data_IF_638358059745
#
_entry.id   IF_638358059745
#
_cell.length_a   1.000
_cell.length_b   1.000
_cell.length_c   1.000
_cell.angle_alpha   90.00
_cell.angle_beta   90.00
_cell.angle_gamma   90.00
#
_symmetry.space_group_name_H-M   'P 1'
#
loop_
_entity.id
_entity.type
_entity.pdbx_description
1 polymer ?
#
# COMPACT_ATOMS: atom_id res chain seq x y z
N UNK A 1 26.72 -53.13 -23.40
CA UNK A 1 26.70 -52.43 -23.93
C UNK A 1 25.60 -50.93 -23.28
N UNK A 2 25.96 -50.88 -22.14
CA UNK A 2 24.74 -49.86 -21.19
C UNK A 2 24.85 -48.40 -21.92
N UNK A 3 24.52 -47.82 -22.54
CA UNK A 3 24.14 -46.93 -23.28
C UNK A 3 23.98 -45.72 -21.69
N UNK A 4 25.17 -44.95 -20.57
CA UNK A 4 24.92 -43.86 -20.14
C UNK A 4 24.04 -42.73 -21.04
N UNK A 5 22.92 -42.45 -20.53
CA UNK A 5 22.38 -41.16 -21.10
C UNK A 5 23.23 -40.02 -20.45
N UNK A 6 23.49 -38.55 -21.19
CA UNK A 6 24.53 -37.89 -20.69
C UNK A 6 23.47 -37.00 -19.75
N UNK A 7 24.05 -37.13 -18.84
CA UNK A 7 23.67 -36.00 -17.72
C UNK A 7 23.85 -34.70 -17.83
N UNK A 8 22.80 -33.85 -18.25
CA UNK A 8 22.95 -32.72 -18.74
C UNK A 8 23.26 -31.64 -17.28
N UNK A 9 24.87 -31.14 -17.25
CA UNK A 9 24.88 -30.45 -16.07
C UNK A 9 24.47 -28.96 -16.64
N UNK A 10 24.05 -28.37 -15.71
CA UNK A 10 23.06 -27.20 -15.72
C UNK A 10 24.79 -26.45 -15.84
N UNK A 11 24.79 -25.47 -16.85
CA UNK A 11 25.96 -24.91 -16.76
C UNK A 11 25.95 -23.30 -15.77
N UNK A 12 27.23 -23.49 -15.30
CA UNK A 12 26.93 -22.19 -14.19
C UNK A 12 26.72 -20.87 -14.64
N UNK A 13 26.48 -20.36 -15.96
CA UNK A 13 26.06 -19.34 -16.41
C UNK A 13 24.69 -19.26 -16.68
N UNK A 14 23.90 -20.01 -16.41
CA UNK A 14 22.12 -20.66 -16.49
C UNK A 14 21.46 -19.82 -15.52
N UNK A 15 21.57 -20.33 -14.27
CA UNK A 15 21.82 -19.55 -12.43
C UNK A 15 21.89 -18.11 -13.02
N UNK A 16 22.93 -17.84 -13.72
CA UNK A 16 23.34 -16.35 -13.29
C UNK A 16 22.84 -15.59 -14.76
N UNK A 17 22.42 -16.26 -15.73
CA UNK A 17 21.04 -15.59 -16.61
C UNK A 17 19.91 -15.22 -16.08
N UNK A 18 19.17 -16.51 -15.53
CA UNK A 18 17.98 -16.35 -15.22
C UNK A 18 17.38 -15.10 -14.18
N UNK A 19 18.72 -15.10 -12.79
CA UNK A 19 18.69 -14.26 -12.08
C UNK A 19 19.01 -12.59 -12.25
N UNK A 20 18.99 -12.55 -13.46
CA UNK A 20 19.40 -11.15 -14.37
C UNK A 20 17.88 -10.91 -14.81
N UNK A 21 17.88 -11.81 -15.86
CA UNK A 21 15.92 -12.14 -16.29
C UNK A 21 15.00 -11.57 -15.36
N UNK A 22 15.31 -12.34 -14.13
CA UNK A 22 14.46 -11.75 -12.88
C UNK A 22 14.88 -10.73 -12.46
N UNK A 23 15.28 -9.96 -12.16
CA UNK A 23 15.88 -8.74 -12.05
C UNK A 23 15.41 -7.83 -12.84
N UNK A 24 15.59 -7.72 -14.30
CA UNK A 24 15.13 -6.83 -15.39
C UNK A 24 13.39 -6.87 -15.34
N UNK A 25 12.90 -8.45 -15.07
CA UNK A 25 11.03 -8.48 -15.22
C UNK A 25 11.01 -7.46 -13.75
N UNK A 26 11.40 -7.57 -12.53
CA UNK A 26 10.94 -6.85 -11.71
C UNK A 26 11.12 -5.62 -11.82
N UNK A 27 12.09 -4.99 -12.55
CA UNK A 27 12.51 -4.04 -12.82
C UNK A 27 11.14 -3.39 -13.65
N UNK A 28 10.82 -3.93 -14.79
CA UNK A 28 9.82 -3.65 -15.28
C UNK A 28 8.48 -3.75 -14.57
N UNK A 29 8.20 -4.79 -13.83
CA UNK A 29 6.76 -4.69 -13.27
C UNK A 29 7.04 -3.10 -12.20
N UNK A 30 8.12 -2.84 -11.78
CA UNK A 30 7.61 -1.81 -10.53
C UNK A 30 7.84 -0.14 -11.82
N UNK A 31 8.22 -0.69 -12.46
CA UNK A 31 8.14 0.95 -13.35
C UNK A 31 7.14 1.28 -13.93
N UNK A 32 6.39 -0.33 -14.35
CA UNK A 32 4.88 0.07 -14.70
C UNK A 32 4.10 0.45 -14.05
N UNK A 33 3.97 -0.31 -12.39
CA UNK A 33 2.82 -0.25 -11.77
C UNK A 33 2.62 0.92 -10.74
N UNK A 34 4.00 1.46 -10.38
CA UNK A 34 5.13 1.78 -9.15
C UNK A 34 5.63 3.24 -9.63
N UNK A 35 5.61 3.33 -11.00
CA UNK A 35 6.90 4.58 -11.23
C UNK A 35 7.15 5.55 -10.11
N UNK A 36 5.94 6.12 -9.50
CA UNK A 36 6.21 7.61 -8.68
C UNK A 36 6.46 6.96 -7.04
N UNK A 37 5.66 6.07 -6.67
CA UNK A 37 6.36 5.59 -5.37
C UNK A 37 7.25 5.15 -5.16
N UNK A 38 7.68 4.12 -5.94
CA UNK A 38 9.26 4.01 -6.11
C UNK A 38 10.23 4.89 -5.71
N UNK A 39 10.36 5.45 -6.66
CA UNK A 39 11.71 6.76 -7.06
C UNK A 39 11.08 6.99 -5.72
N UNK A 40 9.70 7.94 -5.38
CA UNK A 40 10.20 8.66 -4.03
C UNK A 40 10.26 8.10 -2.73
N UNK A 41 10.16 6.76 -2.77
CA UNK A 41 10.81 5.68 -1.65
C UNK A 41 12.11 5.91 -1.68
N UNK A 42 12.62 5.72 -2.80
CA UNK A 42 14.27 5.55 -3.11
C UNK A 42 14.87 6.38 -1.62
N UNK A 43 15.21 7.37 -1.24
CA UNK A 43 15.39 8.41 -0.18
C UNK A 43 15.64 7.91 1.10
N UNK A 44 14.04 7.03 1.03
CA UNK A 44 13.72 6.36 2.55
C UNK A 44 14.39 5.25 3.09
N UNK A 45 15.54 4.69 1.96
CA UNK A 45 16.64 4.09 2.09
C UNK A 45 17.34 4.16 3.24
N UNK A 46 17.95 3.21 4.09
CA UNK A 46 18.46 3.62 5.21
C UNK A 46 20.03 3.11 4.83
N UNK A 47 20.55 2.24 5.78
CA UNK A 47 21.60 0.92 5.67
C UNK A 47 20.83 0.03 5.02
N UNK A 48 19.41 -0.60 4.35
CA UNK A 48 18.99 -1.76 4.09
C UNK A 48 18.63 -1.50 2.12
N UNK A 49 18.46 -2.39 1.59
CA UNK A 49 17.59 -1.70 0.23
C UNK A 49 16.61 -1.55 0.31
N UNK A 50 15.98 -0.52 -0.50
CA UNK A 50 14.30 -0.59 -0.68
C UNK A 50 13.87 -1.38 -1.02
N UNK A 51 12.25 -1.22 -1.42
CA UNK A 51 11.28 -2.45 -1.41
C UNK A 51 11.53 -3.55 -2.42
N UNK A 52 11.80 -2.71 -3.71
CA UNK A 52 11.93 -3.53 -5.13
C UNK A 52 13.92 -3.82 -4.86
N UNK A 53 14.55 -3.31 -4.21
CA UNK A 53 16.15 -3.64 -4.45
C UNK A 53 15.99 -5.30 -3.57
N UNK A 54 15.47 -4.94 -2.42
CA UNK A 54 15.62 -5.98 -1.84
C UNK A 54 14.77 -7.48 -2.32
N UNK A 55 13.76 -7.69 -2.97
CA UNK A 55 13.32 -8.55 -3.30
C UNK A 55 14.10 -8.86 -4.92
N UNK A 56 14.97 -7.85 -5.56
CA UNK A 56 16.13 -8.49 -6.29
C UNK A 56 17.44 -8.83 -6.00
N UNK A 57 17.55 -8.27 -4.67
CA UNK A 57 19.12 -8.82 -3.97
C UNK A 57 18.76 -10.56 -3.13
N UNK A 58 17.27 -10.11 -3.17
CA UNK A 58 17.64 -12.01 -2.20
C UNK A 58 16.50 -13.00 -2.72
N UNK A 59 16.85 -12.94 -4.62
CA UNK A 59 16.52 -14.13 -5.15
C UNK A 59 17.01 -15.49 -4.36
N UNK A 60 16.74 -16.07 -4.45
CA UNK A 60 16.66 -17.77 -3.78
C UNK A 60 16.99 -17.82 -2.82
N UNK A 61 16.77 -16.83 -1.98
CA UNK A 61 16.55 -16.59 -0.43
C UNK A 61 15.17 -16.87 0.58
N UNK A 62 14.42 -16.52 -0.30
CA UNK A 62 12.66 -16.91 0.52
C UNK A 62 12.11 -17.21 -1.34
N UNK A 63 12.13 -18.76 -1.15
CA UNK A 63 10.59 -19.43 -1.74
C UNK A 63 9.44 -18.47 -2.39
N UNK A 64 8.72 -18.35 -1.22
CA UNK A 64 7.42 -17.42 -1.00
C UNK A 64 7.62 -16.37 -2.03
N UNK A 65 8.63 -15.33 -1.57
CA UNK A 65 8.47 -13.82 -1.62
C UNK A 65 9.18 -13.98 -3.22
N UNK A 66 10.38 -14.89 -3.78
CA UNK A 66 10.78 -15.22 -5.15
C UNK A 66 9.24 -15.24 -6.13
N UNK A 67 8.65 -16.86 -5.72
CA UNK A 67 7.22 -17.01 -6.62
C UNK A 67 6.31 -16.05 -6.87
N UNK A 68 6.39 -15.22 -5.58
CA UNK A 68 5.24 -13.71 -5.50
C UNK A 68 5.87 -13.27 -6.65
N UNK A 69 6.79 -12.29 -6.54
CA UNK A 69 7.63 -12.08 -7.41
C UNK A 69 7.49 -11.91 -9.08
N UNK A 70 7.85 -13.31 -9.46
CA UNK A 70 7.73 -13.58 -10.43
C UNK A 70 6.56 -13.86 -11.05
N UNK A 71 5.10 -14.09 -10.10
CA UNK A 71 3.49 -13.83 -10.55
C UNK A 71 3.61 -12.52 -11.37
N UNK A 72 3.74 -11.69 -10.40
CA UNK A 72 3.58 -9.99 -10.48
C UNK A 72 4.31 -9.43 -11.86
N UNK A 73 5.60 -10.11 -11.62
CA UNK A 73 6.34 -9.82 -13.15
C UNK A 73 5.60 -10.15 -14.67
N UNK A 74 4.69 -11.60 -14.43
CA UNK A 74 3.74 -11.98 -15.74
C UNK A 74 2.99 -11.47 -16.11
N UNK A 75 2.37 -10.67 -15.19
CA UNK A 75 0.92 -9.71 -15.18
C UNK A 75 0.97 -8.40 -15.43
N UNK A 76 2.09 -8.05 -14.89
CA UNK A 76 2.89 -6.20 -15.37
C UNK A 76 3.52 -5.76 -16.35
N UNK A 77 3.85 -6.85 -16.75
CA UNK A 77 4.82 -6.68 -18.16
C UNK A 77 4.51 -5.70 -19.46
N UNK A 78 2.96 -5.05 -19.27
CA UNK A 78 2.52 -4.14 -19.69
C UNK A 78 1.65 -3.28 -19.07
N UNK A 79 2.27 -2.10 -19.05
CA UNK A 79 1.19 -1.13 -18.36
C UNK A 79 -0.12 -1.38 -18.53
N UNK A 80 -0.98 -1.15 -20.24
CA UNK A 80 -2.61 -1.88 -20.27
C UNK A 80 -2.06 -2.91 -20.93
N UNK A 81 -3.73 -3.63 -20.24
CA UNK A 81 -4.13 -4.53 -20.30
C UNK A 81 -3.06 -6.02 -19.88
N UNK A 82 -2.88 -7.26 -19.96
CA UNK A 82 -2.42 -8.70 -19.53
C UNK A 82 -2.69 -9.56 -20.63
N UNK A 83 -1.58 -9.99 -21.70
CA UNK A 83 -1.55 -10.92 -22.98
C UNK A 83 -1.70 -12.00 -22.16
N UNK A 84 -2.96 -12.28 -23.14
CA UNK A 84 -3.20 -13.83 -22.96
C UNK A 84 -2.90 -15.11 -22.43
N UNK A 85 -1.16 -15.28 -23.71
CA UNK A 85 -0.32 -16.41 -23.68
C UNK A 85 0.08 -15.95 -21.40
N UNK A 86 -0.10 -14.54 -21.23
CA UNK A 86 0.53 -14.32 -19.81
C UNK A 86 -0.54 -15.12 -18.46
N UNK A 87 -1.51 -14.93 -18.87
CA UNK A 87 -2.35 -15.16 -17.77
C UNK A 87 -2.34 -16.82 -17.22
N UNK A 88 -2.33 -17.79 -17.92
CA UNK A 88 -2.30 -19.21 -17.62
C UNK A 88 -1.28 -19.50 -16.69
N UNK A 89 0.07 -18.57 -17.56
CA UNK A 89 1.18 -19.10 -17.05
C UNK A 89 1.25 -17.93 -15.18
N UNK A 90 0.44 -17.37 -15.12
CA UNK A 90 0.34 -15.99 -14.32
C UNK A 90 -0.12 -16.94 -12.94
N UNK A 91 -1.45 -17.56 -13.32
CA UNK A 91 -2.10 -18.09 -12.49
C UNK A 91 -1.07 -18.99 -12.10
N UNK A 92 -0.69 -20.18 -13.06
CA UNK A 92 0.30 -21.41 -12.07
C UNK A 92 1.15 -20.91 -11.46
N UNK A 93 1.77 -19.60 -11.97
CA UNK A 93 2.80 -18.96 -10.69
C UNK A 93 2.13 -18.64 -9.39
N UNK A 94 0.73 -17.80 -9.45
CA UNK A 94 -0.03 -17.88 -8.37
C UNK A 94 -0.60 -18.86 -7.21
N UNK A 95 -0.74 -20.03 -7.90
CA UNK A 95 -1.07 -21.37 -7.22
C UNK A 95 0.38 -21.73 -6.56
N UNK A 96 1.53 -21.37 -7.12
CA UNK A 96 2.17 -22.22 -6.15
C UNK A 96 2.66 -20.98 -5.20
N UNK A 97 2.51 -19.73 -5.72
CA UNK A 97 2.88 -18.53 -4.45
C UNK A 97 2.06 -18.88 -3.15
N UNK A 98 1.11 -19.22 -3.69
CA UNK A 98 -0.12 -19.27 -2.18
C UNK A 98 0.31 -20.52 -1.46
N UNK A 99 0.64 -22.06 -2.10
CA UNK A 99 1.51 -23.15 -1.67
C UNK A 99 2.23 -22.19 -0.90
N UNK A 100 3.67 -22.35 -1.81
CA UNK A 100 5.04 -21.78 -0.71
C UNK A 100 4.39 -20.37 0.58
N UNK A 101 3.60 -19.33 0.41
CA UNK A 101 3.01 -19.06 1.52
C UNK A 101 2.56 -19.29 2.79
N UNK A 102 1.65 -20.63 2.35
CA UNK A 102 1.16 -21.27 3.37
C UNK A 102 1.84 -21.84 4.50
N UNK A 103 3.15 -22.69 3.30
CA UNK A 103 3.81 -23.31 4.47
C UNK A 103 4.89 -22.53 4.90
N UNK A 104 5.59 -21.60 4.35
CA UNK A 104 6.43 -20.55 5.45
C UNK A 104 4.92 -20.50 6.52
N UNK A 105 3.95 -19.69 6.72
CA UNK A 105 2.89 -19.47 7.61
C UNK A 105 3.20 -20.81 8.23
N UNK A 106 3.15 -22.07 8.24
CA UNK A 106 3.15 -23.29 8.72
C UNK A 106 4.00 -23.65 9.52
N UNK A 107 5.24 -22.94 8.95
CA UNK A 107 6.55 -23.25 9.60
C UNK A 107 7.22 -21.67 10.18
N UNK A 108 6.06 -21.09 10.58
CA UNK A 108 6.74 -19.29 11.20
C UNK A 108 7.55 -19.20 12.00
N UNK A 109 8.03 -20.18 12.72
CA UNK A 109 9.12 -19.87 13.92
C UNK A 109 10.52 -20.03 13.38
N UNK A 110 10.27 -20.01 11.85
CA UNK A 110 12.10 -20.58 11.31
C UNK A 110 11.59 -20.20 9.68
N UNK A 111 10.63 -19.42 9.80
CA UNK A 111 10.25 -18.74 8.41
C UNK A 111 10.18 -16.90 8.83
N UNK A 112 11.00 -15.84 7.93
CA UNK A 112 11.32 -14.45 7.90
C UNK A 112 9.74 -13.83 7.47
N UNK A 113 8.95 -13.41 8.83
CA UNK A 113 8.00 -12.70 8.51
C UNK A 113 8.05 -11.21 7.75
N UNK A 114 8.87 -10.56 7.59
CA UNK A 114 9.16 -9.96 6.53
C UNK A 114 8.49 -9.95 4.84
N UNK A 115 9.44 -11.39 4.89
CA UNK A 115 9.24 -12.03 3.71
C UNK A 115 7.81 -12.29 3.19
N UNK A 116 7.22 -13.10 4.18
CA UNK A 116 5.68 -13.31 4.22
C UNK A 116 5.05 -12.10 4.11
N UNK A 117 5.01 -10.69 4.66
CA UNK A 117 4.82 -9.76 4.16
C UNK A 117 4.65 -9.56 2.70
N UNK A 118 5.83 -9.38 2.71
CA UNK A 118 6.13 -9.04 0.98
C UNK A 118 6.07 -9.67 -0.01
N UNK A 119 5.56 -11.16 0.24
CA UNK A 119 4.97 -12.33 -0.72
C UNK A 119 3.56 -12.13 -0.60
N UNK A 120 2.73 -11.61 0.46
CA UNK A 120 0.99 -11.21 0.56
C UNK A 120 1.54 -10.06 0.04
N UNK A 121 1.98 -9.07 -0.29
CA UNK A 121 2.07 -8.20 -0.76
C UNK A 121 1.64 -8.03 -2.26
N UNK A 122 2.65 -9.13 -2.30
CA UNK A 122 2.91 -9.23 -3.88
C UNK A 122 1.66 -9.42 -4.31
N UNK A 123 1.33 -10.88 -3.88
CA UNK A 123 -0.01 -11.43 -4.58
C UNK A 123 -1.67 -10.86 -4.46
N UNK A 124 -1.57 -9.57 -3.62
CA UNK A 124 -2.45 -8.96 -3.41
C UNK A 124 -2.01 -8.10 -4.95
N UNK A 125 -1.12 -7.21 -5.15
CA UNK A 125 -1.04 -6.63 -6.39
C UNK A 125 -1.22 -7.38 -7.39
N UNK A 126 -1.08 -9.12 -7.43
CA UNK A 126 -1.62 -9.74 -8.62
C UNK A 126 -2.88 -9.78 -8.65
N UNK A 127 -3.54 -9.84 -7.94
CA UNK A 127 -5.23 -9.92 -7.49
C UNK A 127 -5.85 -8.60 -8.01
N UNK A 128 -5.26 -7.43 -7.65
CA UNK A 128 -5.51 -6.65 -8.17
C UNK A 128 -5.55 -6.03 -9.61
N UNK A 129 -5.02 -6.90 -10.33
CA UNK A 129 -4.29 -6.85 -11.79
C UNK A 129 -5.29 -7.58 -12.88
N UNK A 130 -5.35 -8.91 -12.17
CA UNK A 130 -6.03 -10.32 -12.62
C UNK A 130 -7.08 -10.56 -11.56
N UNK A 131 -8.19 -10.24 -11.02
CA UNK A 131 -9.32 -10.64 -10.90
C UNK A 131 -9.80 -11.55 -10.71
N UNK A 132 -9.62 -12.67 -9.33
CA UNK A 132 -10.79 -14.20 -9.73
C UNK A 132 -11.95 -13.57 -9.86
N UNK A 133 -12.50 -14.64 -10.61
CA UNK A 133 -14.17 -14.82 -10.83
C UNK A 133 -15.13 -14.29 -9.54
N UNK A 134 -14.80 -15.14 -8.48
CA UNK A 134 -14.91 -14.96 -7.08
C UNK A 134 -14.06 -13.59 -6.39
N UNK A 135 -15.31 -12.39 -6.26
CA UNK A 135 -14.73 -10.71 -5.97
C UNK A 135 -14.35 -11.20 -4.62
N UNK A 136 -13.07 -11.18 -4.30
CA UNK A 136 -12.51 -11.56 -2.63
C UNK A 136 -11.54 -11.89 -1.95
N UNK A 137 -10.27 -12.83 -2.68
CA UNK A 137 -9.09 -12.97 -2.91
C UNK A 137 -8.06 -11.37 -2.53
N UNK A 138 -8.43 -10.25 -2.90
CA UNK A 138 -6.99 -9.55 -2.75
C UNK A 138 -6.91 -9.40 -1.78
N UNK A 139 -8.86 -8.68 -0.52
CA UNK A 139 -9.11 -8.86 0.71
C UNK A 139 -8.51 -9.62 1.51
N UNK A 140 -8.44 -10.90 1.12
CA UNK A 140 -7.65 -11.84 2.36
C UNK A 140 -6.16 -11.80 2.45
N UNK A 141 -5.26 -11.27 1.10
CA UNK A 141 -4.14 -10.39 1.04
C UNK A 141 -3.81 -9.35 1.81
N UNK A 142 -4.83 -8.61 2.56
CA UNK A 142 -4.55 -7.16 3.07
C UNK A 142 -4.53 -8.15 4.70
N UNK A 143 -5.85 -8.47 4.94
CA UNK A 143 -6.11 -9.38 5.90
C UNK A 143 -5.06 -10.14 6.09
N UNK A 144 -4.62 -10.68 6.00
CA UNK A 144 -3.01 -11.53 6.21
C UNK A 144 -1.56 -10.71 6.50
N UNK A 145 -1.41 -9.80 5.54
CA UNK A 145 -0.30 -8.68 5.96
C UNK A 145 -0.59 -7.47 7.27
N UNK A 146 -2.18 -7.41 7.62
CA UNK A 146 -2.48 -6.29 8.86
C UNK A 146 -1.97 -8.09 9.97
N UNK A 147 -1.85 -8.80 9.94
CA UNK A 147 -2.38 -9.73 10.91
C UNK A 147 -0.81 -9.83 11.19
N UNK A 148 -0.10 -9.99 9.78
CA UNK A 148 1.41 -10.40 10.18
C UNK A 148 1.91 -8.96 10.97
N UNK A 149 2.10 -8.42 10.71
CA UNK A 149 2.19 -6.67 11.09
C UNK A 149 2.15 -6.57 12.51
N UNK A 150 0.63 -6.63 12.91
CA UNK A 150 -0.09 -6.83 14.62
C UNK A 150 0.93 -7.70 15.28
N UNK A 151 1.08 -8.55 14.86
CA UNK A 151 1.65 -10.25 15.65
C UNK A 151 3.27 -9.53 15.79
N UNK A 152 4.08 -9.20 14.46
CA UNK A 152 4.96 -8.81 14.95
C UNK A 152 5.59 -7.41 15.91
N UNK A 153 4.64 -6.62 15.88
CA UNK A 153 4.34 -5.27 16.59
C UNK A 153 5.18 -4.52 15.65
N UNK A 154 5.11 -2.95 15.68
CA UNK A 154 5.12 -1.90 15.44
C UNK A 154 6.86 -1.54 15.49
N UNK A 155 7.65 -2.12 16.32
CA UNK A 155 8.76 -2.14 16.72
C UNK A 155 9.67 -2.75 15.81
N UNK A 156 9.35 -3.99 15.02
CA UNK A 156 9.64 -4.91 13.86
C UNK A 156 9.92 -4.06 12.83
N UNK A 157 8.78 -2.79 12.87
CA UNK A 157 8.75 -2.07 11.37
C UNK A 157 9.93 -0.73 11.63
N UNK A 158 11.01 -1.17 12.56
CA UNK A 158 11.92 0.23 12.75
C UNK A 158 13.08 0.32 11.48
N UNK A 159 13.39 -1.24 11.09
CA UNK A 159 14.30 -1.12 9.79
C UNK A 159 14.18 -2.05 8.30
N UNK A 160 15.39 -2.24 7.76
CA UNK A 160 15.08 -3.61 6.75
C UNK A 160 13.94 -3.45 6.26
N UNK A 161 13.64 -4.84 5.31
CA UNK A 161 12.31 -4.74 4.57
C UNK A 161 11.02 -4.72 4.80
N UNK A 162 11.43 -5.25 6.44
CA UNK A 162 9.47 -4.79 7.15
C UNK A 162 9.22 -3.06 6.88
N UNK A 163 10.65 -2.48 7.38
CA UNK A 163 10.22 -0.48 7.14
C UNK A 163 9.64 -0.61 5.92
N UNK A 164 10.46 -1.48 5.17
CA UNK A 164 10.10 -0.87 3.46
C UNK A 164 8.50 -1.73 3.34
N UNK A 165 8.10 -2.32 3.77
CA UNK A 165 6.72 -2.57 3.32
C UNK A 165 5.41 -1.85 3.97
N UNK A 166 6.04 -1.44 5.20
CA UNK A 166 4.94 -0.84 5.94
C UNK A 166 4.93 0.32 4.84
N UNK A 167 6.01 0.94 4.28
CA UNK A 167 6.06 2.26 3.89
C UNK A 167 5.17 2.53 2.45
N UNK A 168 5.52 1.05 1.98
CA UNK A 168 5.05 0.87 0.63
C UNK A 168 3.49 0.17 0.66
N UNK A 169 3.18 -0.47 1.72
CA UNK A 169 1.46 -1.01 2.00
C UNK A 169 0.38 -0.17 2.52
N UNK A 170 1.11 0.92 4.07
CA UNK A 170 0.26 1.85 3.97
C UNK A 170 -0.98 2.29 3.39
N UNK A 171 -1.10 2.85 2.55
CA UNK A 171 -1.30 3.63 1.68
C UNK A 171 -2.93 2.59 1.24
N UNK A 172 -2.35 1.48 0.88
CA UNK A 172 -3.57 0.07 0.89
C UNK A 172 -4.26 -0.56 1.67
N UNK A 173 -3.72 0.04 2.85
CA UNK A 173 -4.47 -0.42 4.14
C UNK A 173 -5.08 0.66 4.85
N UNK A 174 -5.30 1.48 4.54
CA UNK A 174 -6.05 2.46 4.66
C UNK A 174 -6.92 2.78 3.56
N UNK A 175 -6.91 2.47 2.62
CA UNK A 175 -7.90 2.17 1.47
C UNK A 175 -8.79 1.05 1.86
N UNK A 176 -8.25 -0.43 2.14
CA UNK A 176 -8.95 -0.78 2.77
C UNK A 176 -9.89 -0.97 3.82
N UNK A 177 -9.33 -0.22 4.79
CA UNK A 177 -10.03 0.15 6.03
C UNK A 177 -11.25 1.20 5.65
N UNK A 178 -11.00 1.93 4.58
CA UNK A 178 -12.30 2.29 3.84
C UNK A 178 -13.29 1.74 3.65
N UNK A 179 -12.86 0.63 2.69
CA UNK A 179 -13.63 -0.20 2.10
C UNK A 179 -14.26 -1.30 2.88
N UNK A 180 -13.42 -1.47 4.16
CA UNK A 180 -14.07 -2.10 4.96
C UNK A 180 -15.39 -1.70 6.07
N UNK A 181 -15.89 -0.41 6.16
CA UNK A 181 -16.09 0.67 7.14
C UNK A 181 -15.46 0.52 7.94
N UNK A 182 -14.56 0.29 8.25
CA UNK A 182 -13.84 -0.11 9.77
C UNK A 182 -12.39 1.02 9.86
N UNK A 183 -11.81 0.64 11.50
CA UNK A 183 -11.06 1.40 11.63
C UNK A 183 -9.42 0.92 11.10
N UNK A 184 -8.43 1.74 10.95
CA UNK A 184 -7.09 0.96 10.12
C UNK A 184 -6.37 1.04 11.68
N UNK A 185 -6.03 0.05 11.69
CA UNK A 185 -5.23 -0.60 12.95
C UNK A 185 -3.50 0.71 13.31
N UNK A 186 -4.00 1.27 11.82
CA UNK A 186 -2.11 2.19 11.71
C UNK A 186 -2.53 3.38 12.58
N UNK A 187 -3.50 3.67 13.10
CA UNK A 187 -3.93 4.64 13.87
C UNK A 187 -3.77 4.78 15.45
N UNK A 188 -3.45 3.52 15.46
CA UNK A 188 -3.34 3.15 17.26
C UNK A 188 -1.66 3.92 17.49
N UNK A 189 -1.79 3.59 18.48
CA UNK A 189 -0.29 4.79 19.21
C UNK A 189 0.83 4.35 18.93
N UNK A 190 0.97 2.58 18.98
CA UNK A 190 2.57 2.10 18.81
C UNK A 190 2.54 2.52 17.16
N UNK A 191 1.97 2.52 16.54
CA UNK A 191 2.22 2.67 14.80
C UNK A 191 2.07 4.36 14.57
N UNK A 192 1.82 5.34 15.46
CA UNK A 192 1.76 6.92 15.29
C UNK A 192 3.38 6.92 15.74
N UNK A 193 3.79 5.94 16.86
CA UNK A 193 5.21 6.50 17.09
C UNK A 193 6.24 5.91 16.51
N UNK A 194 5.98 4.66 15.76
CA UNK A 194 6.88 4.26 14.25
C UNK A 194 6.55 5.23 12.97
N UNK A 195 5.37 5.64 12.98
CA UNK A 195 5.30 6.86 11.71
C UNK A 195 6.04 8.14 12.60
N UNK A 196 5.78 8.79 13.70
CA UNK A 196 6.83 9.67 13.92
C UNK A 196 8.30 9.37 14.53
N UNK A 197 8.42 8.37 14.47
CA UNK A 197 10.35 7.80 14.21
C UNK A 197 10.37 7.87 13.00
N UNK A 198 9.85 7.77 11.72
CA UNK A 198 9.92 7.17 10.54
C UNK A 198 10.00 8.66 9.87
N UNK A 199 9.18 9.69 10.28
CA UNK A 199 9.79 10.99 10.25
C UNK A 199 10.40 11.96 10.77
N UNK A 200 11.03 11.58 12.18
CA UNK A 200 12.20 12.13 12.67
C UNK A 200 13.69 11.61 12.28
N UNK A 201 13.35 10.55 11.50
CA UNK A 201 14.84 9.98 10.57
C UNK A 201 14.77 10.19 9.66
N UNK A 202 13.84 10.18 7.73
CA UNK A 202 13.85 10.33 6.92
C UNK A 202 13.61 12.17 6.94
N UNK A 203 13.46 13.22 7.64
CA UNK A 203 13.91 14.74 7.79
C UNK A 203 15.19 15.03 8.00
N UNK A 204 15.73 13.91 8.53
CA UNK A 204 17.25 14.33 8.61
C UNK A 204 18.44 14.03 7.60
N UNK A 205 17.69 13.76 6.60
CA UNK A 205 18.37 12.65 5.37
C UNK A 205 18.90 13.62 4.49
N UNK A 206 20.12 13.51 3.79
CA UNK A 206 20.26 14.61 2.93
C UNK A 206 19.69 14.64 1.37
N UNK A 207 19.63 15.64 0.96
CA UNK A 207 18.75 15.69 -0.53
C UNK A 207 17.61 16.57 -0.15
N UNK A 208 16.66 17.03 -1.86
CA UNK A 208 15.78 17.70 -1.41
C UNK A 208 14.69 17.15 -0.84
N UNK A 209 14.65 15.57 -1.14
CA UNK A 209 13.26 14.87 -0.52
C UNK A 209 12.84 15.13 1.08
N UNK A 210 13.92 15.74 1.55
CA UNK A 210 13.96 16.07 2.97
C UNK A 210 13.56 16.97 3.25
N UNK A 211 12.89 18.04 2.44
CA UNK A 211 11.81 18.76 3.08
C UNK A 211 10.61 18.65 2.62
N UNK A 212 10.37 17.19 2.23
CA UNK A 212 9.04 16.72 2.08
C UNK A 212 8.57 16.34 2.81
N UNK A 213 9.50 15.23 3.91
CA UNK A 213 9.71 13.60 4.76
C UNK A 213 8.61 14.35 6.01
N UNK A 214 8.91 15.78 6.56
CA UNK A 214 8.58 15.71 8.00
C UNK A 214 6.72 16.30 7.23
N UNK A 215 6.72 16.87 6.06
CA UNK A 215 4.87 17.74 6.50
C UNK A 215 4.33 16.51 5.49
N UNK A 216 4.87 15.14 4.83
CA UNK A 216 4.15 14.31 4.35
C UNK A 216 4.39 13.08 5.17
N UNK A 217 4.95 12.95 5.92
CA UNK A 217 4.65 12.05 7.43
C UNK A 217 3.62 12.58 8.29
N UNK A 218 3.38 13.91 8.39
CA UNK A 218 2.60 14.29 9.28
C UNK A 218 1.31 13.90 8.71
N UNK A 219 0.83 14.28 7.48
CA UNK A 219 -0.10 13.79 6.74
C UNK A 219 -0.77 12.84 6.89
N UNK A 220 0.04 11.99 6.93
CA UNK A 220 -0.45 10.47 6.73
C UNK A 220 -0.60 10.35 8.48
N UNK A 221 -0.06 10.34 9.04
CA UNK A 221 -0.51 10.53 10.20
C UNK A 221 -1.71 11.13 11.04
N UNK A 222 -2.15 11.91 9.97
CA UNK A 222 -3.58 12.78 10.47
C UNK A 222 -4.61 11.15 9.30
N UNK A 223 -4.29 11.23 8.00
CA UNK A 223 -5.35 10.54 7.22
C UNK A 223 -5.39 9.11 7.47
N UNK A 224 -4.66 8.48 8.37
CA UNK A 224 -4.87 6.80 9.16
C UNK A 224 -5.81 6.69 9.94
N UNK A 225 -6.75 8.00 10.91
CA UNK A 225 -7.21 8.19 11.28
C UNK A 225 -8.79 8.69 10.74
N UNK A 226 -9.06 9.00 9.31
CA UNK A 226 -9.94 9.35 8.89
C UNK A 226 -11.11 7.81 8.45
N UNK A 227 -10.44 6.74 8.45
CA UNK A 227 -12.27 5.51 8.69
C UNK A 227 -12.30 5.26 9.68
N UNK A 228 -11.53 5.62 11.09
CA UNK A 228 -12.55 5.55 12.69
C UNK A 228 -13.31 6.49 12.54
N UNK A 229 -13.01 8.19 11.90
CA UNK A 229 -14.31 8.60 12.10
C UNK A 229 -15.02 8.68 11.09
N UNK A 230 -15.23 7.65 9.99
CA UNK A 230 -16.45 7.72 9.38
C UNK A 230 -17.07 6.55 10.24
N UNK A 231 -16.53 5.44 10.29
CA UNK A 231 -16.96 4.52 11.65
C UNK A 231 -17.76 4.65 12.84
N UNK A 232 -17.04 5.41 13.58
CA UNK A 232 -18.20 6.08 14.39
C UNK A 232 -18.76 6.88 14.57
N UNK A 233 -18.81 7.88 13.10
CA UNK A 233 -20.17 8.22 12.51
C UNK A 233 -21.57 7.75 12.40
N UNK A 234 -20.99 6.54 11.97
CA UNK A 234 -22.11 5.68 11.52
C UNK A 234 -22.78 5.25 12.52
N UNK A 235 -21.67 4.50 13.91
CA UNK A 235 -22.32 4.14 14.84
C UNK A 235 -23.16 5.48 15.16
N UNK A 236 -22.83 6.44 15.47
CA UNK A 236 -23.52 7.23 16.19
C UNK A 236 -24.84 7.57 15.85
N UNK A 237 -24.91 7.53 14.27
CA UNK A 237 -26.20 7.59 13.59
C UNK A 237 -26.77 6.44 13.91
N UNK A 238 -26.75 4.94 13.65
CA UNK A 238 -27.41 3.94 14.03
C UNK A 238 -27.82 3.95 15.47
N UNK A 239 -26.87 4.64 16.64
CA UNK A 239 -27.18 4.39 17.74
C UNK A 239 -28.37 5.83 18.62
N UNK A 240 -28.20 6.72 17.45
CA UNK A 240 -29.03 7.97 18.15
C UNK A 240 -27.99 8.62 19.38
N UNK A 241 -26.99 8.82 19.11
CA UNK A 241 -25.87 9.31 20.22
C UNK A 241 -25.42 10.37 19.89
N UNK A 242 -26.19 11.37 19.86
CA UNK A 242 -25.66 13.15 20.19
C UNK A 242 -24.77 13.21 20.72
N UNK A 243 -24.42 12.98 21.92
CA UNK A 243 -23.51 13.37 23.37
C UNK A 243 -21.96 12.53 22.51
N UNK A 244 -22.12 11.57 22.09
CA UNK A 244 -20.84 11.00 21.20
C UNK A 244 -20.56 11.43 20.11
N UNK A 245 -21.35 11.82 18.92
CA UNK A 245 -21.53 12.28 17.80
C UNK A 245 -21.03 13.91 18.17
N UNK A 246 -20.96 14.65 19.10
CA UNK A 246 -20.88 15.95 19.56
C UNK A 246 -18.79 15.61 20.19
N UNK A 247 -18.77 14.68 20.73
CA UNK A 247 -17.43 14.48 21.28
C UNK A 247 -16.30 14.15 19.76
N UNK A 248 -16.96 13.36 19.05
CA UNK A 248 -16.10 13.05 17.88
C UNK A 248 -16.19 13.95 16.55
N UNK A 249 -17.46 14.96 16.42
CA UNK A 249 -17.34 15.82 15.84
C UNK A 249 -16.23 16.92 16.20
N UNK A 250 -15.87 17.15 17.36
CA UNK A 250 -14.60 17.95 18.18
C UNK A 250 -13.15 17.35 17.52
N UNK A 251 -13.16 15.84 17.44
CA UNK A 251 -11.79 14.80 17.37
C UNK A 251 -12.17 15.39 15.57
N UNK A 252 -12.96 15.75 14.57
CA UNK A 252 -12.94 15.29 13.67
C UNK A 252 -12.23 16.89 12.94
N UNK A 253 -12.81 17.89 13.73
CA UNK A 253 -12.46 19.00 13.29
C UNK A 253 -10.60 19.56 13.82
N UNK A 254 -10.40 18.94 14.86
CA UNK A 254 -9.08 19.44 14.97
C UNK A 254 -8.10 18.11 14.05
N UNK A 255 -8.44 17.33 13.80
CA UNK A 255 -7.64 16.53 12.25
C UNK A 255 -8.08 17.25 10.92
N UNK A 256 -9.15 17.97 10.73
CA UNK A 256 -9.36 18.37 9.46
C UNK A 256 -8.47 20.10 9.85
N UNK A 257 -8.90 20.65 10.75
CA UNK A 257 -7.40 21.84 11.01
C UNK A 257 -6.41 21.41 11.01
N UNK A 258 -5.58 20.97 11.69
CA UNK A 258 -3.83 20.21 11.08
C UNK A 258 -3.81 19.85 9.78
N UNK A 259 -4.91 19.10 9.03
CA UNK A 259 -4.67 19.04 7.76
C UNK A 259 -4.69 20.04 7.05
N UNK A 260 -5.44 20.75 6.97
CA UNK A 260 -5.65 22.38 6.22
C UNK A 260 -4.30 22.76 6.18
N UNK A 261 -3.40 23.45 7.57
CA UNK A 261 -1.82 23.28 7.74
C UNK A 261 -0.90 22.85 6.91
N UNK A 262 -1.25 21.79 7.45
CA UNK A 262 -0.28 20.91 6.70
C UNK A 262 -0.30 20.95 4.60
N UNK A 263 -1.64 20.47 4.38
CA UNK A 263 -1.78 20.96 2.86
C UNK A 263 -1.36 21.93 2.15
N UNK A 264 -1.65 22.98 3.24
CA UNK A 264 -0.74 24.59 2.79
C UNK A 264 0.68 24.26 2.62
N UNK A 265 1.12 23.97 3.66
CA UNK A 265 2.70 23.90 3.64
C UNK A 265 3.27 23.33 2.55
N UNK A 266 2.35 22.06 1.94
CA UNK A 266 2.73 21.10 1.33
C UNK A 266 3.00 21.74 0.12
N UNK A 267 1.56 22.69 -0.06
CA UNK A 267 1.28 23.33 -1.73
C UNK A 267 2.62 23.99 -1.63
N UNK A 268 3.25 24.76 -0.56
CA UNK A 268 4.52 25.84 -0.86
C UNK A 268 5.72 25.08 -1.56
N UNK A 269 5.57 24.10 -0.68
CA UNK A 269 7.43 23.41 -1.06
C UNK A 269 6.68 22.55 -2.54
N UNK A 270 6.01 22.20 -2.85
CA UNK A 270 5.74 21.64 -4.24
C UNK A 270 6.08 22.58 -5.10
N UNK A 271 5.12 24.36 -4.87
CA UNK A 271 5.58 25.05 -5.69
C UNK A 271 7.05 25.90 -5.78
N UNK A 272 7.61 25.46 -4.97
CA UNK A 272 9.41 25.89 -4.57
C UNK A 272 10.40 24.69 -5.07
N UNK A 273 10.13 23.60 -4.96
CA UNK A 273 10.65 22.61 -5.49
C UNK A 273 11.01 21.64 -6.15
N UNK A 274 9.61 21.97 -6.94
CA UNK A 274 8.66 21.07 -8.17
C UNK A 274 9.01 21.22 -9.20
N UNK A 275 9.04 20.99 -10.79
CA UNK A 275 8.68 21.75 -11.92
C UNK A 275 7.12 21.84 -11.85
N UNK A 276 6.54 22.56 -12.59
CA UNK A 276 5.07 22.71 -13.16
C UNK A 276 4.51 21.73 -13.72
N UNK A 277 3.54 21.03 -13.57
CA UNK A 277 3.22 19.75 -14.42
C UNK A 277 3.71 18.38 -14.20
N UNK A 278 4.65 18.30 -13.50
CA UNK A 278 4.61 17.14 -13.05
C UNK A 278 4.31 16.20 -11.94
N UNK A 279 4.00 14.62 -12.39
CA UNK A 279 3.36 14.25 -11.30
C UNK A 279 4.03 13.58 -10.50
N UNK A 280 3.92 13.58 -9.26
CA UNK A 280 4.87 13.67 -7.97
C UNK A 280 3.61 12.85 -7.05
N UNK A 281 4.45 11.85 -6.24
CA UNK A 281 4.06 11.47 -4.87
C UNK A 281 3.29 12.78 -4.12
N UNK A 282 4.10 13.62 -3.59
CA UNK A 282 4.19 14.68 -2.79
C UNK A 282 2.19 15.02 -3.29
N UNK A 283 1.93 15.26 -4.52
CA UNK A 283 1.03 15.85 -5.38
C UNK A 283 0.00 15.08 -4.92
N UNK A 284 -0.54 13.91 -5.49
CA UNK A 284 -1.04 12.72 -4.78
C UNK A 284 -1.52 12.68 -3.40
N UNK A 285 -0.37 12.61 -2.78
CA UNK A 285 -0.62 13.04 -1.04
C UNK A 285 -1.22 14.48 -0.86
N UNK A 286 -0.80 15.25 -1.62
CA UNK A 286 -1.98 16.67 -1.23
C UNK A 286 -3.00 16.38 -1.56
N UNK A 287 -3.45 15.59 -2.96
CA UNK A 287 -4.59 15.20 -3.48
C UNK A 287 -5.53 14.69 -2.18
N UNK A 288 -4.91 13.78 -2.09
CA UNK A 288 -5.87 12.68 -0.72
C UNK A 288 -6.41 13.50 0.47
N UNK A 289 -4.79 14.59 1.01
CA UNK A 289 -5.04 15.05 1.80
C UNK A 289 -6.60 16.17 1.78
N UNK A 290 -6.57 16.38 0.43
CA UNK A 290 -7.53 17.78 0.13
C UNK A 290 -8.85 16.93 0.12
N UNK A 291 -8.80 15.93 -0.31
CA UNK A 291 -10.16 14.91 -0.58
C UNK A 291 -10.36 15.07 1.11
N UNK A 292 -9.55 14.24 1.91
CA UNK A 292 -9.91 13.78 3.33
C UNK A 292 -10.47 14.85 3.60
N UNK A 293 -9.53 16.60 3.84
CA UNK A 293 -10.39 17.49 4.54
C UNK A 293 -12.40 17.77 3.80
N UNK A 294 -12.49 17.73 2.87
CA UNK A 294 -13.91 17.72 2.50
C UNK A 294 -14.30 16.70 2.90
N UNK A 295 -14.29 15.16 2.98
CA UNK A 295 -14.99 13.98 3.70
C UNK A 295 -15.35 14.74 5.07
N UNK A 296 -14.00 15.06 5.79
CA UNK A 296 -14.34 15.29 6.90
C UNK A 296 -15.13 16.70 7.30
N UNK A 297 -15.02 17.55 6.08
CA UNK A 297 -16.39 18.30 6.13
C UNK A 297 -17.98 17.88 6.34
N UNK A 298 -17.61 17.43 5.45
CA UNK A 298 -19.11 16.57 5.04
C UNK A 298 -19.55 15.58 6.35
N UNK A 299 -18.74 14.94 6.60
CA UNK A 299 -19.14 14.88 8.17
C UNK A 299 -19.72 15.34 9.57
N UNK A 300 -18.78 16.10 9.88
CA UNK A 300 -19.03 17.26 10.91
C UNK A 300 -20.57 17.86 10.29
N UNK A 301 -20.63 18.09 9.29
CA UNK A 301 -21.91 19.02 8.91
C UNK A 301 -22.93 17.36 9.39
N UNK A 302 -22.90 16.69 8.29
CA UNK A 302 -24.17 15.68 8.91
C UNK A 302 -24.05 15.45 10.43
N UNK A 303 -22.79 15.45 11.67
CA UNK A 303 -23.15 15.43 12.68
C UNK A 303 -23.97 15.96 13.38
N UNK A 304 -23.95 17.34 13.19
CA UNK A 304 -24.69 18.21 14.03
C UNK A 304 -26.17 18.42 13.75
N UNK A 305 -26.36 17.50 12.98
CA UNK A 305 -28.09 17.69 12.37
C UNK A 305 -29.05 16.32 13.61
N UNK A 306 -30.50 16.77 13.41
CA UNK A 306 -31.12 16.27 14.30
C UNK A 306 -32.43 15.26 13.70
N UNK A 307 -32.70 14.20 13.13
CA UNK A 307 -31.31 13.01 13.26
C UNK A 307 -29.83 12.92 12.96
N UNK A 308 -28.75 12.65 13.09
CA UNK A 308 -28.07 12.53 12.10
C UNK A 308 -28.86 11.71 11.03
N UNK A 309 -28.43 12.14 9.54
CA UNK A 309 -28.42 11.61 8.21
C UNK A 309 -28.01 10.65 8.21
N UNK A 310 -28.18 9.30 7.13
CA UNK A 310 -27.25 8.53 6.55
C UNK A 310 -25.73 8.49 6.41
N UNK A 311 -24.65 7.77 6.71
CA UNK A 311 -23.25 8.00 6.69
C UNK A 311 -23.34 6.75 5.87
N UNK A 312 -23.01 6.92 4.29
CA UNK A 312 -23.08 6.11 3.30
C UNK A 312 -21.25 6.45 2.75
N UNK A 313 -20.57 5.78 2.89
CA UNK A 313 -18.98 5.83 2.13
C UNK A 313 -18.91 5.15 0.40
N UNK A 314 -18.64 6.00 -0.47
CA UNK A 314 -18.06 4.99 -1.63
C UNK A 314 -16.45 5.69 -1.84
N UNK A 315 -15.65 4.65 -1.32
CA UNK A 315 -14.34 4.87 -1.13
C UNK A 315 -13.75 4.31 -2.49
N UNK A 316 -12.26 5.28 -2.69
CA UNK A 316 -11.45 5.14 -4.01
C UNK A 316 -11.17 3.62 -4.45
N UNK A 317 -10.85 2.85 -3.28
CA UNK A 317 -10.92 1.81 -3.72
C UNK A 317 -12.29 1.00 -4.22
N UNK A 318 -13.18 0.91 -4.35
CA UNK A 318 -14.45 0.55 -4.24
C UNK A 318 -14.42 1.29 -5.91
N UNK A 319 -14.13 2.12 -6.14
CA UNK A 319 -14.49 3.18 -7.59
C UNK A 319 -13.67 2.42 -8.07
N UNK A 320 -12.54 1.93 -7.83
CA UNK A 320 -11.42 1.54 -8.90
C UNK A 320 -11.68 -0.08 -9.73
N UNK A 321 -12.28 -0.78 -8.33
CA UNK A 321 -12.70 -2.20 -8.30
C UNK A 321 -13.95 -1.94 -9.32
N UNK A 322 -15.42 -1.44 -8.78
CA UNK A 322 -16.25 -1.14 -9.73
C UNK A 322 -16.31 -0.90 -11.44
N UNK A 323 -15.05 -0.13 -11.74
CA UNK A 323 -14.67 0.09 -13.38
C UNK A 323 -13.96 -0.51 -13.98
N UNK A 324 -13.42 -1.44 -12.52
CA UNK A 324 -11.91 -2.32 -13.76
C UNK A 324 -10.52 -1.55 -13.90
N UNK A 325 -10.63 -0.33 -13.00
CA UNK A 325 -9.47 0.86 -13.90
C UNK A 325 -7.64 -0.42 -13.59
N UNK A 326 -7.69 -0.49 -12.75
CA UNK A 326 -6.41 -0.84 -11.81
C UNK A 326 -6.13 -2.23 -13.25
N UNK A 327 -7.12 -3.11 -13.92
CA UNK A 327 -6.86 -4.17 -15.00
C UNK A 327 -6.89 -3.25 -15.95
N UNK A 328 -7.35 -1.61 -16.30
CA UNK A 328 -6.71 -1.28 -17.68
C UNK A 328 -5.62 -0.86 -18.12
N UNK A 329 -5.33 0.08 -16.31
CA UNK A 329 -3.83 0.68 -16.16
C UNK A 329 -3.19 0.36 -14.89
N UNK A 330 -2.41 -0.04 -14.91
CA UNK A 330 -1.31 -1.00 -13.63
C UNK A 330 -1.22 0.48 -12.71
N UNK A 331 -1.12 1.73 -13.22
CA UNK A 331 -0.68 2.57 -12.96
C UNK A 331 -1.62 3.14 -11.60
N UNK A 332 -3.14 3.22 -11.87
CA UNK A 332 -3.88 3.20 -10.78
C UNK A 332 -3.55 2.84 -9.41
N UNK A 333 -2.87 1.54 -8.99
CA UNK A 333 -2.39 1.19 -7.76
C UNK A 333 -1.15 2.52 -7.26
N UNK A 334 0.08 2.65 -7.79
CA UNK A 334 0.49 4.11 -7.50
C UNK A 334 -0.44 5.07 -7.64
N UNK A 335 -1.33 5.31 -7.67
CA UNK A 335 -2.13 6.52 -7.62
C UNK A 335 -2.54 6.72 -6.20
N UNK A 336 -3.56 5.42 -6.39
CA UNK A 336 -4.13 4.86 -4.99
C UNK A 336 -3.00 4.93 -3.78
N UNK A 337 -1.50 4.62 -3.76
CA UNK A 337 -1.05 4.20 -2.74
C UNK A 337 0.05 5.62 -2.13
N UNK A 338 -0.14 6.38 -3.63
CA UNK A 338 0.18 7.90 -3.04
C UNK A 338 -0.44 8.75 -2.37
N UNK A 339 -1.89 8.59 -2.91
CA UNK A 339 -2.68 9.32 -2.09
C UNK A 339 -3.43 8.92 -0.91
N UNK A 340 -2.67 7.45 -0.34
CA UNK A 340 -3.19 7.00 1.04
C UNK A 340 -4.61 6.63 0.72
N UNK A 341 -4.86 6.13 -0.45
CA UNK A 341 -6.53 5.54 -0.48
C UNK A 341 -7.47 6.46 -0.44
N UNK A 342 -7.04 7.73 -0.41
CA UNK A 342 -8.01 8.51 0.09
C UNK A 342 -8.69 9.26 -1.15
N UNK A 343 -7.87 9.61 -2.22
CA UNK A 343 -8.47 9.95 -3.20
C UNK A 343 -9.73 9.59 -3.90
N UNK A 344 -10.56 10.85 -4.12
CA UNK A 344 -12.07 10.18 -4.40
C UNK A 344 -12.98 9.84 -3.15
N UNK A 345 -12.29 9.53 -2.14
CA UNK A 345 -13.76 8.55 -1.24
C UNK A 345 -14.25 9.93 -0.56
N UNK A 346 -15.82 9.52 -0.83
CA UNK A 346 -16.66 10.77 -0.49
C UNK A 346 -17.80 10.06 -0.03
N UNK A 347 -18.49 10.99 0.96
CA UNK A 347 -19.97 10.28 1.33
C UNK A 347 -20.51 10.48 0.06
N UNK A 348 -21.84 9.52 -0.11
CA UNK A 348 -22.93 9.75 -0.74
C UNK A 348 -24.32 9.75 -0.23
N UNK A 349 -25.11 10.38 -0.68
CA UNK A 349 -26.67 10.44 -0.07
C UNK A 349 -27.88 9.58 -0.76
#
# INVERSE_FOLDING_TARGET
>A
MEQVQPQVSLSADEPCEIRQQQRLAFTVFINNAFPISHVFNNFRETNYPSFADYITSMFEQSVCLDISAYCVCLVFRNRIGVEASLLNKGRNAYIYALQALQQALRTEHTSNKADMIGASILLFIYEMRVPSEDHGGWASHCDGVAALMKEMGAQSFTRGFARSCYIFFRGFLIAYAFHKEQPCFLEEDQWQQLAEKVRAEDSQKPGLSRMFADVTERIVMELVKCPRYVHDAELHQRTQNSQQALVLYSRILCTKNNLGFLVTHLKDLISIYQPENTASAPEFLLNGAVDAINLLNTLVQKLIMDPIPPIRLYSSLARLLDNKYIVQDARCLDRLGCSMGISGTRLVD
#
